data_IF_575924560545
#
_entry.id   IF_575924560545
#
_cell.length_a   1.000
_cell.length_b   1.000
_cell.length_c   1.000
_cell.angle_alpha   90.00
_cell.angle_beta   90.00
_cell.angle_gamma   90.00
#
_symmetry.space_group_name_H-M   'P 1'
#
loop_
_entity.id
_entity.type
_entity.pdbx_description
1 polymer ?
#
# COMPACT_ATOMS: atom_id res chain seq x y z
N UNK A 1 -24.92 -33.42 10.75
CA UNK A 1 -24.54 -32.73 9.22
C UNK A 1 -23.05 -31.39 10.65
N UNK A 2 -21.89 -31.22 10.08
CA UNK A 2 -21.28 -30.28 10.69
C UNK A 2 -22.46 -28.72 10.14
N UNK A 3 -22.25 -27.72 10.94
CA UNK A 3 -22.99 -26.56 10.56
C UNK A 3 -22.50 -25.87 9.53
N UNK A 4 -21.06 -26.31 9.50
CA UNK A 4 -20.22 -25.22 8.30
C UNK A 4 -21.18 -25.69 6.62
N UNK A 5 -21.22 -26.83 6.66
CA UNK A 5 -21.52 -27.54 5.84
C UNK A 5 -22.75 -26.88 5.08
N UNK A 6 -23.77 -26.63 5.29
CA UNK A 6 -25.42 -26.28 5.24
C UNK A 6 -24.67 -24.64 4.55
N UNK A 7 -23.48 -24.26 4.74
CA UNK A 7 -23.18 -22.75 4.70
C UNK A 7 -22.34 -22.85 3.39
N UNK A 8 -21.91 -23.46 2.69
CA UNK A 8 -21.41 -24.33 1.65
C UNK A 8 -22.00 -23.43 0.29
N UNK A 9 -21.79 -22.72 -0.58
CA UNK A 9 -22.72 -22.14 -1.56
C UNK A 9 -23.29 -21.14 -1.19
N UNK A 10 -23.80 -20.49 -0.11
CA UNK A 10 -24.60 -19.94 0.05
C UNK A 10 -23.35 -18.43 0.86
N UNK A 11 -22.21 -19.32 1.59
CA UNK A 11 -21.06 -18.04 1.98
C UNK A 11 -19.75 -18.07 0.68
N UNK A 12 -18.78 -17.62 0.67
CA UNK A 12 -17.60 -17.69 -0.29
C UNK A 12 -16.73 -18.89 0.78
N UNK A 13 -16.40 -19.74 0.35
CA UNK A 13 -15.29 -21.15 0.89
C UNK A 13 -14.07 -20.29 1.88
N UNK A 14 -13.94 -18.75 1.49
CA UNK A 14 -12.87 -17.83 2.80
C UNK A 14 -13.71 -17.31 3.96
N UNK A 15 -15.11 -17.33 3.60
CA UNK A 15 -15.85 -16.51 4.64
C UNK A 15 -16.27 -17.63 5.64
N UNK A 16 -16.93 -18.67 5.14
CA UNK A 16 -17.64 -20.05 5.78
C UNK A 16 -16.18 -20.87 6.59
N UNK A 17 -15.07 -20.53 6.24
CA UNK A 17 -14.07 -21.19 7.33
C UNK A 17 -13.83 -19.97 8.19
N UNK A 18 -13.77 -18.68 7.67
CA UNK A 18 -13.32 -17.55 8.86
C UNK A 18 -14.45 -18.21 10.05
N UNK A 19 -15.76 -18.13 9.61
CA UNK A 19 -17.06 -18.38 10.51
C UNK A 19 -17.01 -19.39 11.17
N UNK A 20 -16.46 -20.46 11.20
CA UNK A 20 -16.31 -21.80 11.23
C UNK A 20 -15.27 -22.26 12.16
N UNK A 21 -14.03 -21.44 11.87
CA UNK A 21 -12.85 -21.97 12.32
C UNK A 21 -12.32 -23.61 11.41
N UNK A 22 -12.90 -23.57 10.76
CA UNK A 22 -12.14 -24.64 9.52
C UNK A 22 -11.32 -24.06 8.22
N UNK A 23 -10.44 -24.79 7.68
CA UNK A 23 -9.77 -24.34 7.03
C UNK A 23 -10.33 -24.21 5.46
N UNK A 24 -10.17 -23.07 4.59
CA UNK A 24 -10.82 -22.87 3.34
C UNK A 24 -10.67 -23.85 2.24
N UNK A 25 -9.48 -24.72 2.38
CA UNK A 25 -9.56 -25.84 1.94
C UNK A 25 -9.90 -27.27 1.86
N UNK A 26 -10.13 -26.55 3.29
CA UNK A 26 -11.18 -28.61 3.77
C UNK A 26 -12.40 -27.79 2.80
N UNK A 27 -13.09 -26.52 2.97
CA UNK A 27 -15.10 -26.03 2.54
C UNK A 27 -14.33 -26.19 1.24
N UNK A 28 -13.70 -26.00 0.11
CA UNK A 28 -13.96 -26.06 -0.71
C UNK A 28 -13.35 -27.38 -2.01
N UNK A 29 -12.53 -28.27 -0.75
CA UNK A 29 -12.53 -29.94 -0.86
C UNK A 29 -14.35 -30.27 -1.27
N UNK A 30 -14.68 -29.89 -0.02
CA UNK A 30 -16.07 -30.30 0.22
C UNK A 30 -16.82 -29.73 -0.64
N UNK A 31 -17.24 -28.52 -1.30
CA UNK A 31 -17.75 -28.10 -1.84
C UNK A 31 -17.92 -29.17 -3.58
N UNK A 32 -16.27 -29.19 -3.50
CA UNK A 32 -16.34 -29.32 -5.38
C UNK A 32 -16.56 -31.03 -5.25
N UNK A 33 -16.47 -32.05 -4.10
CA UNK A 33 -17.09 -32.89 -3.90
C UNK A 33 -18.84 -33.25 -3.77
N UNK A 34 -19.40 -32.61 -3.37
CA UNK A 34 -20.91 -32.22 -3.44
C UNK A 34 -21.05 -31.37 -4.20
N UNK A 35 -20.32 -31.30 -5.77
CA UNK A 35 -20.83 -30.42 -6.94
C UNK A 35 -21.69 -28.86 -7.00
N UNK A 36 -21.06 -28.59 -5.53
CA UNK A 36 -21.79 -27.11 -5.09
C UNK A 36 -21.45 -26.10 -5.26
N UNK A 37 -22.17 -25.00 -6.31
CA UNK A 37 -21.11 -23.63 -7.02
C UNK A 37 -20.72 -22.72 -6.48
N UNK A 38 -19.76 -22.51 -6.53
CA UNK A 38 -19.29 -21.17 -5.82
C UNK A 38 -19.84 -20.05 -6.04
N UNK A 39 -20.56 -20.24 -4.87
CA UNK A 39 -21.16 -18.45 -4.48
C UNK A 39 -20.10 -17.55 -4.23
N UNK A 40 -20.03 -16.21 -5.83
CA UNK A 40 -19.61 -15.46 -6.06
C UNK A 40 -19.46 -14.52 -5.21
N UNK A 41 -20.88 -14.03 -4.61
CA UNK A 41 -21.24 -13.38 -4.04
C UNK A 41 -22.44 -13.32 -2.72
N UNK A 42 -22.40 -13.55 -1.66
CA UNK A 42 -23.08 -14.69 -0.57
C UNK A 42 -24.10 -13.48 -0.14
N UNK A 43 -24.05 -12.20 0.78
CA UNK A 43 -25.02 -11.41 0.99
C UNK A 43 -24.10 -9.96 1.50
N UNK A 44 -24.93 -8.75 1.10
CA UNK A 44 -24.16 -7.61 1.37
C UNK A 44 -23.67 -7.44 3.41
N UNK A 45 -22.94 -7.53 3.49
CA UNK A 45 -22.56 -7.63 5.34
C UNK A 45 -23.17 -6.26 5.81
N UNK A 46 -23.72 -6.79 6.82
CA UNK A 46 -24.38 -5.42 7.50
C UNK A 46 -23.65 -4.59 7.96
N UNK A 47 -24.20 -3.03 7.64
CA UNK A 47 -23.61 -1.57 7.72
C UNK A 47 -22.24 -1.27 6.45
N UNK A 48 -22.34 -2.56 5.72
CA UNK A 48 -21.89 -2.00 4.15
C UNK A 48 -22.54 -1.36 3.50
N UNK A 49 -23.74 -1.10 3.42
CA UNK A 49 -24.55 -0.71 2.46
C UNK A 49 -24.33 1.11 3.62
N UNK A 50 -24.30 1.37 4.10
CA UNK A 50 -24.48 2.52 5.12
C UNK A 50 -23.19 3.16 5.47
N UNK A 51 -21.71 2.32 5.37
CA UNK A 51 -20.07 2.60 4.66
C UNK A 51 -20.03 3.03 3.41
N UNK A 52 -21.06 3.00 2.43
CA UNK A 52 -20.66 3.19 1.13
C UNK A 52 -21.35 4.77 1.17
N UNK A 53 -21.77 4.93 1.60
CA UNK A 53 -21.89 6.94 1.62
C UNK A 53 -20.78 7.28 1.97
N UNK A 54 -19.70 6.95 3.16
CA UNK A 54 -18.76 7.71 4.02
C UNK A 54 -16.96 7.30 3.33
N UNK A 55 -17.06 5.86 3.11
CA UNK A 55 -15.67 5.05 2.84
C UNK A 55 -16.17 5.19 1.69
N UNK A 56 -14.13 5.39 1.23
CA UNK A 56 -13.62 5.15 -0.16
C UNK A 56 -13.76 3.30 -0.01
N UNK A 57 -13.77 2.75 -1.38
CA UNK A 57 -13.55 1.59 -1.65
C UNK A 57 -12.14 0.67 -0.80
N UNK A 58 -11.51 1.14 -1.22
CA UNK A 58 -10.11 0.77 -0.24
C UNK A 58 -10.36 0.93 1.40
N UNK A 59 -11.46 1.82 2.12
CA UNK A 59 -11.59 1.33 3.61
C UNK A 59 -12.88 0.55 3.86
N UNK A 60 -13.74 0.62 2.72
CA UNK A 60 -14.41 -0.68 2.79
C UNK A 60 -13.79 -2.17 2.43
N UNK A 61 -13.22 -2.56 1.67
CA UNK A 61 -12.40 -3.42 1.67
C UNK A 61 -11.67 -4.26 2.73
N UNK A 62 -11.18 -2.92 3.18
CA UNK A 62 -10.52 -3.36 4.70
C UNK A 62 -11.26 -3.54 6.00
N UNK A 63 -11.91 -2.98 6.48
CA UNK A 63 -13.12 -2.84 7.21
C UNK A 63 -13.92 -4.34 6.99
N UNK A 64 -14.84 -4.12 5.71
CA UNK A 64 -15.84 -5.53 6.14
C UNK A 64 -15.41 -6.86 5.53
N UNK A 65 -13.60 -6.61 4.85
CA UNK A 65 -13.13 -7.96 3.64
C UNK A 65 -13.65 -8.05 2.28
N UNK A 66 -14.28 -7.38 1.94
CA UNK A 66 -15.24 -7.98 0.50
C UNK A 66 -14.20 -7.04 -0.37
N UNK A 67 -13.95 -7.95 -1.46
CA UNK A 67 -13.53 -8.06 -2.60
C UNK A 67 -13.72 -5.92 -3.40
N UNK A 68 -13.01 -5.36 -3.32
CA UNK A 68 -12.62 -3.95 -4.23
C UNK A 68 -13.93 -4.54 -5.43
N UNK A 69 -13.79 -5.12 -6.15
CA UNK A 69 -14.87 -5.42 -7.72
C UNK A 69 -16.16 -5.44 -7.23
N UNK A 70 -16.57 -5.90 -5.85
CA UNK A 70 -17.91 -6.42 -4.79
C UNK A 70 -18.33 -4.96 -4.80
N UNK A 71 -17.76 -3.72 -3.91
CA UNK A 71 -17.84 -2.98 -3.57
C UNK A 71 -18.13 -1.71 -4.23
N UNK A 72 -17.38 -1.81 -5.71
CA UNK A 72 -17.79 -1.33 -7.16
C UNK A 72 -19.39 -1.93 -7.74
N UNK A 73 -19.34 -2.94 -7.72
CA UNK A 73 -20.64 -3.48 -8.00
C UNK A 73 -21.53 -3.03 -7.22
N UNK A 74 -21.73 -3.10 -5.98
CA UNK A 74 -22.28 -2.52 -5.38
C UNK A 74 -23.21 -1.25 -5.42
N UNK A 75 -22.12 -0.31 -4.82
CA UNK A 75 -22.14 0.71 -5.45
C UNK A 75 -22.98 1.57 -6.70
N UNK A 76 -22.18 0.67 -7.45
CA UNK A 76 -23.00 0.83 -9.09
C UNK A 76 -24.47 0.27 -8.78
N UNK A 77 -25.03 -0.60 -8.44
CA UNK A 77 -26.44 -1.10 -8.07
C UNK A 77 -27.36 -0.11 -7.04
N UNK A 78 -26.58 0.24 -6.40
CA UNK A 78 -27.20 1.30 -5.67
C UNK A 78 -27.03 2.49 -5.99
N UNK A 79 -26.63 2.77 -6.77
CA UNK A 79 -26.06 4.07 -7.08
C UNK A 79 -25.43 5.36 -6.40
N UNK A 80 -24.25 4.72 -5.73
CA UNK A 80 -23.98 5.31 -4.47
C UNK A 80 -22.46 5.67 -4.71
N UNK A 81 -22.14 6.76 -5.65
CA UNK A 81 -20.71 6.91 -6.09
C UNK A 81 -19.76 7.01 -4.57
N UNK A 82 -18.61 6.59 -4.91
CA UNK A 82 -17.71 6.89 -3.99
C UNK A 82 -17.51 8.31 -3.65
N UNK A 83 -17.10 8.46 -2.56
CA UNK A 83 -17.25 9.52 -1.73
C UNK A 83 -15.75 10.21 -2.30
N UNK A 84 -15.96 10.99 -3.32
CA UNK A 84 -14.64 11.74 -3.40
C UNK A 84 -13.94 12.45 -2.37
N UNK A 85 -12.89 11.96 -2.00
CA UNK A 85 -12.28 13.04 -0.86
C UNK A 85 -11.65 14.02 -1.52
N UNK A 86 -12.47 15.07 -1.24
CA UNK A 86 -11.85 16.67 -1.45
C UNK A 86 -10.85 17.01 -0.90
N UNK A 87 -9.64 16.59 -1.66
CA UNK A 87 -8.23 16.51 -1.42
C UNK A 87 -8.15 18.49 -1.29
N UNK A 88 -7.75 19.16 -0.35
CA UNK A 88 -7.94 20.64 -0.70
C UNK A 88 -6.69 20.75 -1.81
N UNK A 89 -7.07 21.37 -3.16
CA UNK A 89 -5.92 21.59 -3.92
C UNK A 89 -5.18 22.02 -3.54
N UNK A 90 -3.79 21.85 -3.76
CA UNK A 90 -2.52 22.46 -3.33
C UNK A 90 -2.97 23.93 -3.99
N UNK A 91 -2.36 24.23 -2.72
CA UNK A 91 -2.30 26.83 -3.57
C UNK A 91 -1.14 26.52 -4.66
N UNK A 92 -1.81 27.12 -5.38
CA UNK A 92 -1.34 27.47 -6.40
C UNK A 92 0.11 28.15 -6.01
N UNK A 93 0.90 28.39 -6.55
CA UNK A 93 2.31 29.09 -6.14
C UNK A 93 2.02 30.45 -5.95
N UNK A 94 1.95 31.17 -5.33
CA UNK A 94 1.89 32.87 -5.32
C UNK A 94 3.30 33.48 -6.45
N UNK A 95 3.09 34.41 -7.28
CA UNK A 95 4.39 35.53 -7.72
C UNK A 95 5.56 35.76 -6.44
N UNK A 96 6.55 35.55 -6.27
CA UNK A 96 7.19 35.76 -5.33
C UNK A 96 7.60 34.71 -4.14
N UNK A 97 6.70 33.81 -4.13
CA UNK A 97 6.93 32.21 -3.32
C UNK A 97 8.39 32.21 -2.98
N UNK A 98 9.30 32.03 -4.17
CA UNK A 98 10.77 31.98 -4.34
C UNK A 98 11.62 32.73 -3.32
N UNK A 99 11.57 32.93 -1.86
CA UNK A 99 12.25 33.87 -0.92
C UNK A 99 13.64 32.97 -1.55
N UNK A 100 15.03 33.92 -1.49
CA UNK A 100 16.62 33.89 -1.26
C UNK A 100 16.42 32.33 0.12
N UNK A 101 15.47 32.92 0.79
CA UNK A 101 15.23 31.32 1.87
C UNK A 101 15.18 29.89 1.28
N UNK A 102 14.15 30.39 0.65
CA UNK A 102 13.67 28.92 0.07
C UNK A 102 14.52 28.67 -0.67
N UNK A 103 14.92 29.18 -1.63
CA UNK A 103 15.90 29.12 -2.69
C UNK A 103 17.26 27.86 -2.06
N UNK A 104 17.77 28.49 -0.82
CA UNK A 104 18.80 27.94 -0.07
C UNK A 104 19.01 26.97 0.88
N UNK A 105 17.47 26.35 0.54
CA UNK A 105 17.32 25.12 0.98
C UNK A 105 17.09 23.66 -0.09
N UNK A 106 17.11 24.30 -1.48
CA UNK A 106 17.05 23.36 -2.37
C UNK A 106 17.94 22.94 -2.65
N UNK A 107 18.24 21.14 -2.70
CA UNK A 107 19.52 20.62 -2.31
C UNK A 107 19.67 20.10 -1.08
N UNK A 108 19.60 20.64 -0.29
CA UNK A 108 19.87 20.35 1.43
C UNK A 108 19.08 18.98 1.98
N UNK A 109 17.88 19.10 1.89
CA UNK A 109 17.02 18.03 2.11
C UNK A 109 16.13 17.28 0.70
N UNK A 110 15.67 15.96 1.15
CA UNK A 110 14.81 15.72 0.14
C UNK A 110 13.58 17.07 -0.25
N UNK A 111 13.55 16.72 -1.42
CA UNK A 111 12.28 17.61 -2.36
C UNK A 111 11.11 17.33 -1.77
N UNK A 112 10.69 16.15 -1.68
CA UNK A 112 9.19 15.87 -0.44
C UNK A 112 9.42 16.83 0.97
N UNK A 113 10.43 16.53 2.07
CA UNK A 113 10.85 17.12 3.09
C UNK A 113 10.23 19.00 2.94
N UNK A 114 11.36 19.58 1.78
CA UNK A 114 11.01 20.55 1.33
C UNK A 114 10.06 21.02 1.05
N UNK A 115 8.98 20.50 0.27
CA UNK A 115 7.61 20.44 -0.19
C UNK A 115 6.66 20.44 1.09
N UNK A 116 7.36 19.55 1.78
CA UNK A 116 5.99 19.39 3.21
C UNK A 116 6.55 20.28 4.01
N UNK A 117 7.62 21.12 4.48
CA UNK A 117 7.81 22.18 5.13
C UNK A 117 7.53 23.94 4.55
N UNK A 118 7.33 23.84 3.31
CA UNK A 118 7.01 24.91 2.32
C UNK A 118 5.55 25.02 1.90
N UNK A 119 4.71 24.21 2.44
CA UNK A 119 3.15 23.52 2.23
C UNK A 119 2.96 23.87 1.22
N UNK A 120 4.07 23.55 0.37
CA UNK A 120 3.40 23.08 -1.46
C UNK A 120 3.79 22.08 -1.97
N UNK A 121 2.95 21.66 -2.96
CA UNK A 121 3.28 20.20 -4.07
C UNK A 121 5.12 20.06 -4.02
N UNK A 122 5.16 18.67 -4.28
CA UNK A 122 6.76 18.47 -4.55
C UNK A 122 7.05 18.84 -5.67
N UNK A 123 5.92 19.08 -7.08
CA UNK A 123 7.00 19.12 -8.15
C UNK A 123 7.35 20.90 -8.25
N UNK A 124 6.83 21.63 -8.01
CA UNK A 124 7.38 23.04 -7.97
C UNK A 124 8.66 22.99 -7.45
N UNK A 125 9.05 22.49 -6.07
CA UNK A 125 10.36 22.04 -5.70
C UNK A 125 11.53 21.65 -6.47
N UNK A 126 10.65 20.32 -6.82
CA UNK A 126 11.72 19.75 -8.23
C UNK A 126 11.90 20.58 -9.61
N UNK A 127 10.89 21.24 -10.05
CA UNK A 127 10.97 22.13 -10.92
C UNK A 127 12.11 23.22 -11.20
N UNK A 128 12.18 24.47 -9.30
CA UNK A 128 12.82 25.17 -9.51
C UNK A 128 14.15 24.40 -9.25
N UNK A 129 14.56 23.54 -8.52
CA UNK A 129 15.63 22.63 -8.13
C UNK A 129 16.59 22.80 -9.60
N UNK A 130 15.49 21.98 -10.48
CA UNK A 130 16.27 22.12 -12.10
C UNK A 130 16.48 23.37 -12.68
N UNK A 131 15.37 24.24 -12.46
CA UNK A 131 15.47 25.58 -13.10
C UNK A 131 17.32 26.01 -13.11
N UNK A 132 17.63 25.74 -11.21
CA UNK A 132 18.75 26.57 -10.75
C UNK A 132 19.95 25.47 -10.92
N UNK A 133 19.85 24.12 -11.70
CA UNK A 133 20.81 23.43 -11.86
C UNK A 133 21.53 22.76 -10.69
N UNK A 134 20.36 22.31 -9.88
CA UNK A 134 20.95 22.38 -8.25
C UNK A 134 20.91 20.81 -8.21
N UNK A 135 21.61 19.80 -7.34
CA UNK A 135 21.51 18.47 -7.90
C UNK A 135 20.74 17.69 -6.39
N UNK A 136 19.97 16.52 -6.59
CA UNK A 136 19.15 16.34 -5.83
C UNK A 136 19.73 15.95 -4.64
N UNK A 137 19.12 16.03 -3.16
CA UNK A 137 19.42 15.89 -2.29
C UNK A 137 19.49 14.34 -2.33
N UNK A 138 21.22 13.64 -1.93
CA UNK A 138 21.48 12.69 -1.35
C UNK A 138 21.74 12.24 -0.07
N UNK A 139 21.27 11.33 0.58
CA UNK A 139 21.39 10.61 1.34
C UNK A 139 22.76 9.89 1.76
N UNK A 140 23.88 10.23 2.68
CA UNK A 140 24.81 9.38 2.51
C UNK A 140 24.52 7.72 3.76
N UNK A 141 24.10 6.75 2.60
CA UNK A 141 23.93 5.90 3.21
C UNK A 141 25.07 4.72 3.74
N UNK A 142 24.87 3.96 4.95
CA UNK A 142 25.92 3.35 5.25
C UNK A 142 26.75 2.52 4.67
N UNK A 143 27.97 2.33 4.46
CA UNK A 143 28.67 1.11 3.94
C UNK A 143 28.25 -0.50 4.39
N UNK A 144 28.20 -1.17 3.02
CA UNK A 144 27.80 -2.44 3.42
C UNK A 144 29.28 -3.32 3.45
N UNK A 145 29.46 -3.71 4.82
CA UNK A 145 30.43 -4.07 5.43
C UNK A 145 30.30 -5.93 4.82
N UNK A 146 31.03 -6.42 5.43
CA UNK A 146 31.31 -7.56 4.73
C UNK A 146 30.18 -8.73 5.65
N UNK A 147 30.50 -8.34 6.90
CA UNK A 147 29.65 -9.00 7.96
C UNK A 147 28.49 -8.80 7.72
N UNK A 148 27.84 -7.38 7.51
CA UNK A 148 26.32 -7.20 6.91
C UNK A 148 26.12 -7.80 5.91
N UNK A 149 27.03 -7.98 4.72
CA UNK A 149 26.82 -8.73 3.60
C UNK A 149 26.36 -10.53 3.98
N UNK A 150 27.15 -10.98 4.68
CA UNK A 150 27.35 -12.41 5.37
C UNK A 150 25.86 -12.89 5.93
N UNK A 151 24.50 -11.74 6.23
CA UNK A 151 23.47 -11.19 6.65
C UNK A 151 22.61 -11.44 5.55
N UNK A 152 22.61 -10.94 4.52
CA UNK A 152 21.86 -11.69 3.47
C UNK A 152 21.60 -12.57 3.02
N UNK A 153 20.19 -12.91 3.25
CA UNK A 153 19.71 -14.26 3.00
C UNK A 153 19.49 -15.20 4.17
N UNK A 154 20.09 -14.80 5.35
CA UNK A 154 19.86 -15.68 6.77
C UNK A 154 19.02 -14.69 7.75
N UNK A 155 19.17 -12.96 7.76
CA UNK A 155 18.45 -12.40 8.41
C UNK A 155 17.15 -11.49 7.20
N UNK A 156 16.15 -11.36 7.52
CA UNK A 156 15.20 -10.34 6.85
C UNK A 156 15.62 -9.18 6.63
N UNK A 157 16.11 -8.31 5.30
CA UNK A 157 15.84 -7.22 4.78
C UNK A 157 15.58 -5.96 5.88
N UNK A 158 13.89 -6.72 6.41
CA UNK A 158 13.62 -5.45 7.21
C UNK A 158 14.25 -5.75 8.55
N UNK A 159 14.95 -6.51 9.04
CA UNK A 159 15.61 -6.41 10.24
C UNK A 159 16.93 -5.39 10.46
N UNK A 160 17.65 -6.34 9.22
CA UNK A 160 19.02 -5.11 8.44
C UNK A 160 18.55 -3.33 8.47
N UNK A 161 17.56 -3.54 7.92
CA UNK A 161 17.62 -1.89 7.50
C UNK A 161 17.03 -1.08 8.32
N UNK A 162 16.47 -2.08 9.74
CA UNK A 162 16.15 -1.47 10.67
C UNK A 162 17.36 -0.80 11.78
N UNK A 163 18.30 -1.82 11.95
CA UNK A 163 19.24 -2.27 12.80
C UNK A 163 20.08 -0.56 11.74
N UNK A 164 20.56 -0.64 10.56
CA UNK A 164 21.13 0.03 9.77
C UNK A 164 20.44 1.68 9.80
N UNK A 165 19.10 1.72 10.45
CA UNK A 165 18.67 3.00 10.00
C UNK A 165 18.07 3.14 8.79
N UNK A 166 17.57 2.89 7.97
CA UNK A 166 17.95 3.01 6.61
C UNK A 166 16.87 2.36 5.98
N UNK A 167 16.13 2.65 5.06
CA UNK A 167 14.96 1.84 3.94
C UNK A 167 15.26 0.00 3.51
N UNK A 168 14.18 -0.42 4.21
CA UNK A 168 14.07 -2.06 3.16
C UNK A 168 14.50 -1.53 1.82
N UNK A 169 14.49 -0.93 0.85
CA UNK A 169 14.49 -0.72 -0.60
C UNK A 169 16.18 -0.62 -0.58
N UNK A 170 16.94 0.01 0.16
CA UNK A 170 18.31 0.03 0.30
C UNK A 170 19.05 -1.16 0.35
N UNK A 171 18.53 -2.33 1.02
CA UNK A 171 19.26 -3.42 1.95
C UNK A 171 18.98 -4.06 0.66
N UNK A 172 17.67 -4.26 0.35
CA UNK A 172 16.99 -4.92 -0.90
C UNK A 172 18.32 -4.94 -2.11
N UNK A 173 18.53 -3.49 -2.29
CA UNK A 173 19.89 -2.89 -3.82
C UNK A 173 21.11 -3.39 -3.57
N UNK A 174 21.44 -3.38 -2.18
CA UNK A 174 22.32 -3.83 -1.29
C UNK A 174 22.59 -5.42 -1.45
N UNK A 175 21.98 -5.73 -1.05
CA UNK A 175 21.82 -7.65 -1.48
C UNK A 175 22.12 -7.95 -3.02
N UNK A 176 20.92 -7.78 -3.63
CA UNK A 176 21.24 -7.78 -5.46
C UNK A 176 22.40 -7.26 -6.03
N UNK A 177 23.21 -6.40 -5.77
CA UNK A 177 24.36 -5.92 -5.86
C UNK A 177 25.67 -6.77 -5.36
N UNK A 178 25.23 -7.63 -4.35
CA UNK A 178 26.41 -8.19 -3.87
C UNK A 178 26.53 -9.64 -4.15
N UNK A 179 25.32 -9.54 -4.88
CA UNK A 179 24.66 -11.32 -5.38
C UNK A 179 25.28 -11.18 -6.83
N UNK A 180 25.05 -10.10 -7.95
CA UNK A 180 25.73 -9.60 -9.04
C UNK A 180 27.04 -9.80 -8.76
N UNK A 181 27.75 -9.62 -7.91
CA UNK A 181 29.48 -9.68 -7.76
C UNK A 181 29.88 -10.93 -7.53
N UNK A 182 29.46 -12.23 -7.12
CA UNK A 182 29.19 -13.44 -6.70
C UNK A 182 28.82 -14.27 -8.22
N UNK A 183 28.70 -13.62 -9.17
CA UNK A 183 28.38 -14.40 -10.15
C UNK A 183 28.80 -14.15 -11.45
N UNK A 184 30.58 -12.99 -11.48
CA UNK A 184 31.46 -13.20 -12.31
C UNK A 184 32.22 -13.64 -11.68
#
# INVERSE_FOLDING_TARGET
MSEWMEMVGKFSDREVARRFGVSASKVRRYRLKTKISYCVNPEIPDGLADGMISMTNYQLCRKFGVSMARISELRLKLEVPEPRLEREKFQPLEPGFWTDGAVSLLGTMPDPELADRLGISRFPVKQKRQELGIAPYRKEYPEISAEIAAEFGVVSDGIIAKRLGVSTSFVQRARKKWLDREVD
#
